data_IF_336372801976
#
_entry.id   IF_336372801976
#
_cell.length_a   1.000
_cell.length_b   1.000
_cell.length_c   1.000
_cell.angle_alpha   90.00
_cell.angle_beta   90.00
_cell.angle_gamma   90.00
#
_symmetry.space_group_name_H-M   'P 1'
#
loop_
_entity.id
_entity.type
_entity.pdbx_description
1 polymer ?
#
# COMPACT_ATOMS: atom_id res chain seq x y z
N UNK A 1 -48.93 -20.51 -19.18
CA UNK A 1 -49.58 -19.84 -18.59
C UNK A 1 -48.40 -19.57 -17.57
N UNK A 2 -47.03 -18.31 -17.80
CA UNK A 2 -46.30 -18.32 -16.65
C UNK A 2 -46.66 -17.57 -15.16
N UNK A 3 -47.44 -18.30 -14.39
CA UNK A 3 -47.53 -17.49 -13.03
C UNK A 3 -46.79 -16.63 -12.80
N UNK A 4 -47.68 -15.47 -11.67
CA UNK A 4 -46.86 -14.39 -11.38
C UNK A 4 -45.68 -14.78 -10.44
N UNK A 5 -46.18 -15.89 -10.02
CA UNK A 5 -44.77 -16.71 -9.04
C UNK A 5 -43.53 -16.78 -9.54
N UNK A 6 -43.46 -17.22 -11.06
CA UNK A 6 -42.51 -17.30 -11.58
C UNK A 6 -41.48 -16.50 -11.93
N UNK A 7 -42.19 -15.31 -11.87
CA UNK A 7 -41.45 -13.69 -12.11
C UNK A 7 -40.92 -13.43 -10.93
N UNK A 8 -41.50 -13.47 -9.62
CA UNK A 8 -40.84 -13.41 -8.37
C UNK A 8 -40.02 -14.41 -8.05
N UNK A 9 -39.62 -15.50 -8.28
CA UNK A 9 -38.26 -16.61 -8.30
C UNK A 9 -37.83 -15.96 -9.02
N UNK A 10 -37.79 -15.28 -10.90
CA UNK A 10 -36.62 -14.93 -11.51
C UNK A 10 -35.98 -13.75 -10.79
N UNK A 11 -36.25 -13.08 -9.93
CA UNK A 11 -35.88 -11.72 -9.85
C UNK A 11 -35.21 -11.79 -8.45
N UNK A 12 -35.19 -13.11 -7.79
CA UNK A 12 -34.78 -13.42 -6.31
C UNK A 12 -33.44 -13.97 -6.59
N UNK A 13 -33.63 -14.86 -7.89
CA UNK A 13 -32.14 -15.05 -8.66
C UNK A 13 -30.87 -14.47 -9.13
N UNK A 14 -31.42 -13.36 -9.57
CA UNK A 14 -30.83 -12.11 -9.94
C UNK A 14 -29.90 -11.32 -9.05
N UNK A 15 -30.51 -11.20 -7.79
CA UNK A 15 -29.39 -10.62 -6.45
C UNK A 15 -28.67 -11.28 -6.20
N UNK A 16 -28.06 -12.65 -6.65
CA UNK A 16 -26.83 -12.98 -6.17
C UNK A 16 -25.52 -12.40 -6.66
N UNK A 17 -25.43 -12.50 -7.58
CA UNK A 17 -24.24 -12.00 -8.77
C UNK A 17 -23.93 -10.55 -8.79
N UNK A 18 -23.90 -9.93 -8.26
CA UNK A 18 -23.21 -7.93 -7.37
C UNK A 18 -22.23 -8.62 -7.57
N UNK A 19 -21.31 -8.07 -8.35
CA UNK A 19 -19.18 -8.13 -8.11
C UNK A 19 -19.38 -7.09 -7.00
N UNK A 20 -18.90 -7.81 -5.72
CA UNK A 20 -18.57 -6.74 -4.59
C UNK A 20 -17.73 -5.81 -5.49
N UNK A 21 -17.96 -4.23 -5.49
CA UNK A 21 -17.10 -3.33 -5.95
C UNK A 21 -15.75 -3.01 -5.57
N UNK A 22 -14.88 -3.54 -5.99
CA UNK A 22 -13.38 -3.65 -5.69
C UNK A 22 -13.10 -2.39 -5.43
N UNK A 23 -13.15 -2.02 -3.97
CA UNK A 23 -12.67 -0.63 -2.93
C UNK A 23 -11.40 -0.38 -3.12
N UNK A 24 -10.84 0.61 -4.26
CA UNK A 24 -9.28 0.45 -4.59
C UNK A 24 -9.06 1.24 -3.50
N UNK A 25 -8.31 0.23 -2.72
CA UNK A 25 -7.63 0.66 -1.47
C UNK A 25 -6.60 2.10 -1.80
N UNK A 26 -6.86 3.11 -1.17
CA UNK A 26 -5.87 4.24 -1.08
C UNK A 26 -4.43 3.39 -0.50
N UNK A 27 -3.69 4.56 -1.18
CA UNK A 27 -2.06 3.47 -0.72
C UNK A 27 -1.82 5.09 0.14
N UNK A 28 -0.84 4.51 1.20
CA UNK A 28 -0.16 3.04 1.01
C UNK A 28 -1.06 2.13 2.24
N UNK A 29 -1.41 0.54 2.25
CA UNK A 29 -2.66 0.04 3.11
C UNK A 29 -1.67 -0.81 3.70
N UNK A 30 -0.24 -0.13 4.81
CA UNK A 30 0.14 -0.45 5.54
C UNK A 30 1.18 0.40 6.44
N UNK A 31 2.45 -0.34 6.59
CA UNK A 31 3.85 0.32 6.70
C UNK A 31 4.71 0.36 5.92
N UNK A 32 4.87 1.72 5.43
CA UNK A 32 6.17 1.73 4.18
C UNK A 32 7.65 2.10 4.71
N UNK A 33 8.39 1.18 4.42
CA UNK A 33 9.63 1.24 4.76
C UNK A 33 10.41 2.35 3.75
N UNK A 34 10.91 3.26 4.08
CA UNK A 34 11.89 4.34 3.17
C UNK A 34 13.50 3.96 3.64
N UNK A 35 13.74 2.60 2.32
CA UNK A 35 15.28 2.84 2.45
C UNK A 35 16.25 3.69 1.99
N UNK A 36 17.53 4.32 2.90
CA UNK A 36 18.48 5.10 2.66
C UNK A 36 19.57 4.21 2.32
N UNK A 37 20.24 4.82 1.38
CA UNK A 37 21.79 3.87 0.60
C UNK A 37 22.95 4.58 1.52
N UNK A 38 22.81 4.88 2.77
CA UNK A 38 23.46 5.83 3.51
C UNK A 38 23.86 5.30 4.79
N UNK A 39 24.78 5.74 6.04
CA UNK A 39 24.63 5.61 7.09
C UNK A 39 24.08 6.51 7.98
N UNK A 40 22.91 5.88 8.99
CA UNK A 40 22.41 6.85 9.92
C UNK A 40 22.96 7.98 10.03
N UNK A 41 22.52 9.28 10.01
CA UNK A 41 23.17 10.84 10.45
C UNK A 41 23.82 11.50 9.29
N UNK A 42 24.36 10.88 8.13
CA UNK A 42 24.12 11.35 7.09
C UNK A 42 23.13 12.42 6.30
N UNK A 43 23.39 13.64 5.74
CA UNK A 43 23.19 14.21 4.95
C UNK A 43 21.36 13.83 4.59
N UNK A 44 21.62 12.79 3.62
CA UNK A 44 20.42 11.83 3.12
C UNK A 44 19.73 11.04 3.87
N UNK A 45 19.87 10.57 5.53
CA UNK A 45 19.46 10.21 6.29
C UNK A 45 18.62 11.41 7.20
N UNK A 46 18.73 12.19 7.45
CA UNK A 46 19.01 13.40 8.01
C UNK A 46 17.35 13.98 7.17
N UNK A 47 17.54 13.87 5.73
CA UNK A 47 16.27 14.53 5.09
C UNK A 47 15.51 13.61 4.81
N UNK A 48 15.86 12.00 4.81
CA UNK A 48 14.91 10.83 5.21
C UNK A 48 14.14 10.93 6.18
N UNK A 49 14.72 11.49 7.55
CA UNK A 49 13.79 11.16 8.40
C UNK A 49 12.30 12.21 8.91
N UNK A 50 13.03 13.70 7.75
CA UNK A 50 11.72 14.76 7.65
C UNK A 50 10.74 14.46 6.82
N UNK A 51 11.36 13.64 5.68
CA UNK A 51 10.18 13.40 5.06
C UNK A 51 9.39 12.16 5.24
N UNK A 52 9.75 11.14 6.19
CA UNK A 52 9.48 10.28 6.92
C UNK A 52 8.24 11.02 7.95
N UNK A 53 8.42 11.68 8.39
CA UNK A 53 7.43 12.03 9.36
C UNK A 53 6.15 12.85 8.64
N UNK A 54 6.34 13.10 7.80
CA UNK A 54 5.39 14.42 6.94
C UNK A 54 4.68 12.99 6.38
N UNK A 55 5.23 12.01 5.45
CA UNK A 55 4.08 10.92 4.66
C UNK A 55 3.75 10.50 5.59
N UNK A 56 4.00 10.03 7.40
CA UNK A 56 3.03 9.53 8.20
C UNK A 56 2.17 10.38 8.25
N UNK A 57 2.31 11.07 8.74
CA UNK A 57 1.03 12.20 9.17
C UNK A 57 -0.02 12.13 7.18
N UNK A 58 0.47 12.46 6.25
CA UNK A 58 -0.42 12.69 5.43
C UNK A 58 -0.93 11.22 5.32
N UNK A 59 -0.41 10.08 5.42
CA UNK A 59 -0.75 8.49 4.94
C UNK A 59 -1.89 7.90 6.24
N UNK A 60 -1.42 8.78 7.56
CA UNK A 60 -1.93 7.87 8.45
C UNK A 60 -1.17 6.58 8.82
N UNK A 61 -0.31 6.58 8.18
CA UNK A 61 0.55 4.95 8.14
C UNK A 61 1.95 5.11 8.47
N UNK A 62 2.43 4.29 9.43
CA UNK A 62 4.04 4.42 9.63
C UNK A 62 4.74 4.41 8.84
N UNK A 63 5.62 5.33 8.56
CA UNK A 63 6.99 5.37 7.34
C UNK A 63 7.99 5.07 8.06
N UNK A 64 8.57 4.14 8.42
CA UNK A 64 10.54 3.83 9.10
C UNK A 64 11.37 3.80 8.12
N UNK A 65 12.51 4.57 8.60
CA UNK A 65 13.76 4.62 7.94
C UNK A 65 14.43 3.73 8.21
N UNK A 66 14.82 2.67 6.71
CA UNK A 66 15.89 1.57 7.08
C UNK A 66 17.50 2.20 6.36
N UNK A 67 18.06 2.28 7.01
CA UNK A 67 20.03 2.67 6.70
C UNK A 67 20.35 1.24 5.91
N UNK A 68 21.05 1.09 4.51
CA UNK A 68 21.34 0.36 4.11
C UNK A 68 22.96 0.68 3.54
N UNK A 69 23.94 1.60 4.20
CA UNK A 69 25.31 1.98 3.46
C UNK A 69 25.79 1.17 2.78
N UNK A 70 27.13 1.61 2.30
CA UNK A 70 27.99 0.52 1.32
C UNK A 70 27.84 0.09 -0.15
N UNK A 71 29.21 -0.53 -0.36
CA UNK A 71 28.97 -0.84 -2.04
C UNK A 71 28.50 -0.08 -2.95
N UNK A 72 28.38 1.61 -2.27
CA UNK A 72 27.95 2.22 -3.64
C UNK A 72 26.40 1.98 -3.59
N UNK A 73 25.43 1.93 -2.40
CA UNK A 73 23.82 1.97 -2.71
C UNK A 73 23.61 1.06 -2.98
N UNK A 74 24.41 -0.20 -3.74
CA UNK A 74 23.89 -1.56 -4.06
C UNK A 74 23.06 -2.44 -3.03
N UNK A 75 23.44 -2.31 -1.66
CA UNK A 75 22.99 -3.34 -1.00
C UNK A 75 21.35 -2.92 -0.66
N UNK A 76 20.99 -1.00 -0.96
CA UNK A 76 19.80 -0.51 -0.40
C UNK A 76 18.90 -0.86 -1.99
N UNK A 77 19.41 -0.59 -3.37
CA UNK A 77 19.12 -1.04 -3.89
C UNK A 77 18.30 -2.51 -4.42
N UNK A 78 19.13 -3.44 -4.12
CA UNK A 78 18.77 -5.01 -4.00
C UNK A 78 17.73 -5.02 -2.85
N UNK A 79 17.82 -4.56 -1.49
CA UNK A 79 16.85 -4.72 -1.18
C UNK A 79 15.49 -4.04 -1.26
N UNK A 80 15.05 -3.14 -2.06
CA UNK A 80 14.21 -2.31 -2.44
C UNK A 80 13.29 -3.24 -3.86
N UNK A 81 14.67 -3.38 -4.94
CA UNK A 81 14.00 -4.45 -6.10
C UNK A 81 13.84 -6.04 -5.23
N UNK A 82 13.91 -6.63 -4.16
CA UNK A 82 13.32 -7.57 -3.65
C UNK A 82 11.97 -7.70 -2.74
N UNK A 83 11.20 -6.59 -2.71
CA UNK A 83 10.69 -6.35 -2.02
C UNK A 83 9.39 -6.32 -2.55
#
# INVERSE_FOLDING_TARGET
MFGRRHVTQLMAASAVVMPAAARAHGYPSGRVTMVVPFPAGAATDISARVYAERLAALWGQPVVVDNKGGGNGIPAAESVARA
#
